data_IF_227329311386
#
_entry.id   IF_227329311386
#
_cell.length_a   1.000
_cell.length_b   1.000
_cell.length_c   1.000
_cell.angle_alpha   90.00
_cell.angle_beta   90.00
_cell.angle_gamma   90.00
#
_symmetry.space_group_name_H-M   'P 1'
#
loop_
_entity.id
_entity.type
_entity.pdbx_description
1 polymer ?
#
# COMPACT_ATOMS: atom_id res chain seq x y z
N UNK A 1 -26.87 -32.64 27.13
CA UNK A 1 -26.07 -32.07 25.93
C UNK A 1 -25.48 -30.68 26.37
N UNK A 2 -24.38 -30.58 26.42
CA UNK A 2 -24.16 -29.44 26.90
C UNK A 2 -23.77 -28.66 25.74
N UNK A 3 -24.60 -27.44 25.42
CA UNK A 3 -24.24 -26.46 24.63
C UNK A 3 -23.27 -25.43 24.69
N UNK A 4 -22.18 -25.76 24.03
CA UNK A 4 -20.93 -25.09 24.63
C UNK A 4 -21.01 -23.70 24.11
N UNK A 5 -21.72 -22.72 24.89
CA UNK A 5 -21.50 -21.24 24.51
C UNK A 5 -20.32 -20.88 23.76
N UNK A 6 -19.74 -20.94 22.42
CA UNK A 6 -18.85 -20.45 22.22
C UNK A 6 -18.70 -18.77 23.25
N UNK A 7 -17.38 -18.91 23.82
CA UNK A 7 -17.59 -17.29 25.10
C UNK A 7 -16.92 -16.07 23.35
N UNK A 8 -17.55 -15.31 23.82
CA UNK A 8 -17.44 -13.80 23.19
C UNK A 8 -15.58 -13.42 23.44
N UNK A 9 -14.76 -13.73 22.48
CA UNK A 9 -13.70 -12.96 23.24
C UNK A 9 -13.79 -11.81 22.67
N UNK A 10 -13.42 -10.77 23.98
CA UNK A 10 -13.05 -9.54 23.83
C UNK A 10 -12.09 -8.91 22.96
N UNK A 11 -11.93 -8.46 21.91
CA UNK A 11 -10.78 -8.01 21.15
C UNK A 11 -10.37 -6.55 21.70
N UNK A 12 -9.13 -7.20 22.16
CA UNK A 12 -8.12 -6.47 22.79
C UNK A 12 -7.68 -5.02 21.97
N UNK A 13 -8.11 -3.79 22.12
CA UNK A 13 -8.02 -2.81 20.82
C UNK A 13 -6.38 -2.14 21.40
N UNK A 14 -5.60 -2.55 20.14
CA UNK A 14 -4.54 -1.34 20.52
C UNK A 14 -4.54 -0.29 20.34
N UNK A 15 -3.76 0.87 20.85
CA UNK A 15 -4.05 2.57 20.51
C UNK A 15 -4.37 2.56 19.43
N UNK A 16 -5.38 3.87 19.15
CA UNK A 16 -6.05 4.42 18.58
C UNK A 16 -5.52 5.20 17.24
N UNK A 17 -4.66 4.34 16.11
CA UNK A 17 -4.19 4.73 15.33
C UNK A 17 -5.37 4.73 13.92
N UNK A 18 -4.91 5.80 13.42
CA UNK A 18 -6.30 5.53 12.30
C UNK A 18 -5.31 5.30 10.67
N UNK A 19 -5.40 3.64 10.63
CA UNK A 19 -4.54 2.77 9.61
C UNK A 19 -5.10 3.18 8.20
N UNK A 20 -4.56 3.28 7.01
CA UNK A 20 -5.19 3.71 5.72
C UNK A 20 -4.94 2.37 4.47
N UNK A 21 -3.87 1.55 4.67
CA UNK A 21 -3.61 0.25 3.86
C UNK A 21 -2.59 -0.74 4.38
N UNK A 22 -3.06 -1.79 3.78
CA UNK A 22 -2.25 -2.88 4.93
C UNK A 22 -1.71 -3.63 3.21
N UNK A 23 -0.32 -4.75 4.04
CA UNK A 23 -0.12 -5.62 3.27
C UNK A 23 0.29 -6.50 4.08
N UNK A 24 0.76 -7.92 3.88
CA UNK A 24 1.57 -9.24 4.47
C UNK A 24 2.46 -10.25 3.62
N UNK A 25 3.63 -10.44 4.50
CA UNK A 25 4.46 -10.95 3.55
C UNK A 25 3.37 -12.52 5.00
N UNK A 26 3.74 -13.70 4.66
CA UNK A 26 3.83 -15.14 5.55
C UNK A 26 3.70 -14.86 6.84
N UNK A 27 4.67 -14.17 7.28
CA UNK A 27 5.09 -13.90 8.63
C UNK A 27 5.18 -12.26 9.21
N UNK A 28 4.58 -11.56 8.10
CA UNK A 28 4.72 -9.82 8.34
C UNK A 28 4.16 -9.27 7.61
N UNK A 29 3.13 -8.72 8.97
CA UNK A 29 2.19 -7.28 8.60
C UNK A 29 2.55 -5.80 8.31
N UNK A 30 2.56 -5.49 7.48
CA UNK A 30 2.34 -4.01 7.08
C UNK A 30 1.65 -3.24 7.27
N UNK A 31 1.23 -2.08 7.96
CA UNK A 31 0.49 -1.03 7.97
C UNK A 31 0.78 -0.12 7.78
N UNK A 32 0.25 1.49 7.34
CA UNK A 32 0.15 2.54 6.50
C UNK A 32 -0.95 3.48 7.23
N UNK A 33 -0.38 4.52 8.35
CA UNK A 33 -1.05 5.29 8.54
C UNK A 33 -1.38 6.64 7.60
N UNK A 34 -3.01 7.44 7.91
CA UNK A 34 -3.52 8.26 7.48
C UNK A 34 -3.62 9.38 7.69
N UNK A 35 -2.18 10.01 7.55
CA UNK A 35 -2.28 11.40 7.58
C UNK A 35 -0.77 11.36 6.84
N UNK A 36 -0.54 12.79 6.78
CA UNK A 36 0.43 13.67 5.93
C UNK A 36 1.91 13.35 6.47
N UNK A 37 2.97 12.72 5.85
CA UNK A 37 4.10 11.81 6.43
C UNK A 37 3.66 10.65 6.89
N UNK A 38 2.52 10.00 6.02
CA UNK A 38 2.72 8.52 6.31
C UNK A 38 3.67 7.74 6.70
N UNK A 39 3.29 7.37 8.27
CA UNK A 39 4.01 6.03 8.85
C UNK A 39 4.01 4.93 8.06
N UNK A 40 4.78 3.69 8.19
CA UNK A 40 4.46 2.43 8.19
C UNK A 40 4.98 2.01 9.39
N UNK A 41 4.57 0.84 9.58
CA UNK A 41 4.24 -0.01 11.51
C UNK A 41 4.66 -1.63 10.40
N UNK A 42 5.69 -1.80 10.77
CA UNK A 42 5.86 -3.45 10.72
C UNK A 42 5.05 -4.52 12.30
N UNK A 43 4.74 -5.41 11.68
CA UNK A 43 4.36 -6.50 13.43
C UNK A 43 4.24 -7.89 12.53
N UNK A 44 5.15 -8.72 13.46
CA UNK A 44 5.02 -10.14 13.63
C UNK A 44 4.03 -10.87 13.42
N UNK A 45 3.56 -11.71 12.53
CA UNK A 45 2.09 -12.12 12.45
C UNK A 45 2.25 -13.68 13.35
N UNK A 46 3.30 -14.12 13.12
CA UNK A 46 3.28 -15.36 14.01
C UNK A 46 3.44 -15.10 15.56
N UNK A 47 4.11 -13.94 15.85
CA UNK A 47 3.50 -13.90 17.30
C UNK A 47 3.15 -13.00 17.85
N UNK A 48 1.74 -13.35 17.68
CA UNK A 48 0.39 -12.57 18.30
C UNK A 48 0.60 -10.82 17.58
N UNK A 49 0.79 -10.51 16.40
CA UNK A 49 0.87 -8.95 16.17
C UNK A 49 2.04 -8.65 17.21
N UNK A 50 2.98 -8.83 17.15
CA UNK A 50 3.99 -8.43 18.11
C UNK A 50 4.71 -7.06 16.99
N UNK A 51 4.69 -6.01 17.81
CA UNK A 51 5.46 -4.82 16.68
C UNK A 51 6.95 -5.29 16.43
N UNK A 52 7.50 -4.71 15.49
CA UNK A 52 8.74 -5.15 15.25
C UNK A 52 9.80 -3.93 14.80
N UNK A 53 9.06 -3.10 14.07
CA UNK A 53 9.53 -1.53 13.74
C UNK A 53 8.42 -0.55 12.85
N UNK A 54 9.34 0.75 13.20
CA UNK A 54 8.57 1.44 12.28
C UNK A 54 9.46 2.32 11.47
N UNK A 55 8.73 2.67 10.13
CA UNK A 55 9.47 3.84 8.95
C UNK A 55 8.83 5.00 9.47
N UNK A 56 9.48 5.85 10.09
CA UNK A 56 8.59 7.05 9.92
C UNK A 56 9.06 8.41 8.64
N UNK A 57 8.42 9.41 8.26
CA UNK A 57 8.51 10.72 7.25
C UNK A 57 9.86 11.04 7.66
N UNK A 58 11.08 11.31 7.49
CA UNK A 58 10.90 11.29 5.70
C UNK A 58 11.12 10.05 4.98
N UNK A 59 11.32 9.29 6.16
CA UNK A 59 12.23 7.86 5.28
C UNK A 59 10.52 7.27 4.81
N UNK A 60 9.71 7.11 4.90
CA UNK A 60 8.54 6.50 4.41
C UNK A 60 8.51 7.27 3.59
N UNK A 61 7.95 8.65 3.60
CA UNK A 61 7.66 9.23 2.77
C UNK A 61 7.84 11.12 2.84
N UNK A 62 7.88 11.83 2.13
CA UNK A 62 7.52 13.07 2.63
C UNK A 62 6.75 13.69 3.80
N UNK A 63 6.81 14.99 4.43
CA UNK A 63 5.92 15.30 5.32
C UNK A 63 4.56 15.52 4.50
N UNK A 64 4.75 15.93 3.34
CA UNK A 64 3.53 16.31 2.82
C UNK A 64 2.80 15.76 1.94
N UNK A 65 3.28 14.27 1.75
CA UNK A 65 3.05 12.92 1.02
C UNK A 65 2.38 11.91 1.77
N UNK A 66 1.34 11.34 1.05
CA UNK A 66 0.77 10.16 1.77
C UNK A 66 0.82 8.96 1.31
N UNK A 67 0.65 7.86 2.16
CA UNK A 67 1.00 6.58 1.25
C UNK A 67 -0.02 6.06 1.18
N UNK A 68 -0.96 5.72 0.00
CA UNK A 68 -2.33 5.43 -0.34
C UNK A 68 -2.44 4.20 -0.53
N UNK A 69 -1.16 3.43 -0.95
CA UNK A 69 -1.10 1.80 -0.99
C UNK A 69 -0.27 1.62 -0.62
N UNK A 70 -0.35 0.11 -0.57
CA UNK A 70 1.18 -0.73 0.28
C UNK A 70 0.96 -2.12 -0.59
N UNK A 71 2.01 -2.83 -1.13
CA UNK A 71 1.93 -4.17 -1.97
C UNK A 71 2.98 -5.12 -1.28
N UNK A 72 2.93 -6.63 -0.99
CA UNK A 72 4.02 -6.88 -0.30
C UNK A 72 4.56 -8.11 -1.76
N UNK A 73 5.73 -7.89 -1.71
CA UNK A 73 6.13 -9.46 -2.88
C UNK A 73 7.52 -9.40 -3.10
N UNK A 74 7.78 -10.75 -2.94
CA UNK A 74 8.89 -10.90 -2.98
C UNK A 74 10.22 -10.57 -2.42
N UNK A 75 9.97 -10.58 -0.92
CA UNK A 75 11.31 -9.01 0.08
C UNK A 75 10.93 -7.67 -0.29
N UNK A 76 9.42 -7.19 -1.72
CA UNK A 76 9.57 -5.54 -2.14
C UNK A 76 8.41 -5.34 -0.98
N UNK A 77 8.47 -3.93 -1.50
CA UNK A 77 7.15 -3.26 -0.85
C UNK A 77 6.92 -2.25 -2.01
N UNK A 78 5.57 -2.56 -3.03
CA UNK A 78 5.27 -1.16 -3.73
C UNK A 78 4.69 -0.35 -2.65
N UNK A 79 4.57 0.87 -3.33
CA UNK A 79 4.18 2.21 -2.63
C UNK A 79 3.43 3.03 -3.17
N UNK A 80 2.33 3.25 -3.57
CA UNK A 80 1.40 4.24 -4.14
C UNK A 80 1.87 5.38 -3.32
N UNK A 81 2.60 6.47 -3.57
CA UNK A 81 2.70 7.59 -2.64
C UNK A 81 2.61 9.03 -3.57
N UNK A 82 1.71 9.72 -2.95
CA UNK A 82 0.94 11.01 -3.08
C UNK A 82 1.23 12.34 -2.69
N UNK A 83 1.57 13.66 -3.57
CA UNK A 83 1.43 14.38 -2.60
C UNK A 83 0.14 15.46 -3.69
N UNK A 84 -0.72 15.85 -2.40
CA UNK A 84 -1.79 16.33 -2.32
C UNK A 84 -1.86 17.98 -3.03
N UNK A 85 -0.66 18.59 -2.64
CA UNK A 85 -0.44 20.01 -3.08
C UNK A 85 -0.15 19.71 -4.19
N UNK A 86 0.77 19.13 -4.76
CA UNK A 86 1.77 19.79 -6.57
C UNK A 86 0.72 18.37 -7.50
N UNK A 87 -0.40 17.83 -7.04
CA UNK A 87 -1.12 16.55 -8.14
C UNK A 87 -0.30 15.48 -8.58
N UNK A 88 0.70 15.41 -7.65
CA UNK A 88 1.76 14.11 -8.22
C UNK A 88 1.84 12.68 -7.60
N UNK A 89 1.46 11.81 -8.41
CA UNK A 89 1.71 10.81 -8.07
C UNK A 89 2.85 10.14 -7.98
N UNK A 90 3.27 8.91 -7.59
CA UNK A 90 4.35 8.04 -7.64
C UNK A 90 4.38 7.30 -7.38
N UNK A 91 5.11 5.37 -8.04
CA UNK A 91 5.19 4.17 -7.34
C UNK A 91 6.88 4.29 -6.66
N UNK A 92 6.91 3.87 -6.11
CA UNK A 92 8.17 3.40 -5.86
C UNK A 92 7.85 1.62 -5.13
N UNK A 93 9.05 1.03 -5.31
CA UNK A 93 9.54 -0.28 -5.25
C UNK A 93 10.54 0.11 -3.78
N UNK A 94 10.71 -0.75 -3.16
CA UNK A 94 11.34 -0.86 -1.58
C UNK A 94 12.15 -1.76 -1.16
N UNK A 95 13.12 -2.34 -0.90
CA UNK A 95 13.36 -3.31 0.06
C UNK A 95 12.52 -3.67 1.19
N UNK A 96 12.08 -4.79 1.60
CA UNK A 96 11.10 -5.32 2.91
C UNK A 96 11.89 -4.94 4.06
N UNK A 97 12.93 -5.32 4.23
CA UNK A 97 13.99 -5.38 4.93
C UNK A 97 15.05 -4.00 5.59
N UNK A 98 15.25 -3.43 4.46
CA UNK A 98 16.05 -2.39 4.48
C UNK A 98 15.50 -1.27 4.22
N UNK A 99 14.58 -1.52 3.63
CA UNK A 99 13.10 0.14 3.04
C UNK A 99 14.61 0.84 1.87
N UNK A 100 15.48 0.07 1.52
CA UNK A 100 16.13 1.02 0.26
C UNK A 100 15.48 1.19 -0.56
N UNK A 101 15.53 2.23 -1.11
CA UNK A 101 14.57 2.25 -2.54
C UNK A 101 15.00 1.70 -3.82
N UNK A 102 14.62 0.60 -4.45
CA UNK A 102 14.31 0.19 -5.61
C UNK A 102 15.02 0.92 -6.89
N UNK A 103 13.06 1.24 -7.25
CA UNK A 103 12.92 2.13 -8.08
C UNK A 103 11.96 3.11 -7.97
N UNK A 104 11.80 3.96 -8.59
CA UNK A 104 10.72 5.02 -8.38
C UNK A 104 10.21 5.81 -9.79
N UNK A 105 8.97 5.48 -9.76
CA UNK A 105 8.26 6.11 -11.11
C UNK A 105 6.83 6.93 -10.88
N UNK A 106 7.17 7.98 -11.34
CA UNK A 106 5.86 9.18 -10.94
C UNK A 106 5.05 9.50 -12.42
N UNK A 107 3.86 9.48 -11.86
CA UNK A 107 2.57 9.82 -13.12
C UNK A 107 1.92 10.83 -12.69
N UNK A 108 1.77 11.05 -13.92
CA UNK A 108 1.19 13.34 -13.93
C UNK A 108 -0.88 12.27 -13.52
N UNK A 109 -1.07 13.17 -12.58
CA UNK A 109 -2.14 12.41 -11.84
C UNK A 109 -3.28 13.76 -11.43
N UNK A 110 -4.24 13.64 -12.05
CA UNK A 110 -5.46 15.10 -11.98
C UNK A 110 -5.86 14.55 -10.31
N UNK A 111 -5.80 15.44 -9.40
CA UNK A 111 -6.06 14.39 -8.04
C UNK A 111 -7.94 15.22 -8.12
N UNK A 112 -8.25 13.86 -7.67
CA UNK A 112 -9.97 14.09 -7.80
C UNK A 112 -9.85 13.45 -6.27
N UNK A 113 -10.62 14.67 -5.46
CA UNK A 113 -11.17 14.19 -3.87
C UNK A 113 -12.13 12.75 -3.98
N UNK A 114 -12.86 12.69 -4.72
CA UNK A 114 -13.63 11.27 -4.99
C UNK A 114 -13.13 10.35 -4.82
N UNK A 115 -12.07 10.07 -5.34
CA UNK A 115 -11.50 8.85 -6.09
C UNK A 115 -10.10 8.59 -5.45
N UNK A 116 -10.12 8.14 -4.15
CA UNK A 116 -9.03 8.12 -2.88
C UNK A 116 -8.30 7.17 -3.31
N UNK A 117 -8.84 6.02 -3.94
CA UNK A 117 -8.30 4.32 -3.98
C UNK A 117 -7.62 4.62 -4.92
N UNK A 118 -6.55 4.24 -4.76
CA UNK A 118 -4.93 3.75 -5.89
C UNK A 118 -4.40 2.29 -5.39
N UNK A 119 -4.49 1.34 -6.39
CA UNK A 119 -4.06 0.12 -5.97
C UNK A 119 -2.90 -0.10 -6.90
N UNK A 120 -2.01 -0.89 -6.15
CA UNK A 120 -0.69 -1.25 -6.43
C UNK A 120 -0.78 -2.90 -6.43
N UNK A 121 -0.90 -3.91 -7.69
CA UNK A 121 -1.06 -5.22 -7.57
C UNK A 121 0.41 -5.81 -8.03
N UNK A 122 0.62 -6.99 -7.61
CA UNK A 122 1.72 -7.77 -8.18
C UNK A 122 0.92 -8.66 -9.31
N UNK A 123 1.90 -8.52 -10.57
CA UNK A 123 1.69 -9.99 -11.68
C UNK A 123 3.11 -10.18 -11.48
N UNK A 124 2.79 -11.32 -12.36
CA UNK A 124 4.23 -12.20 -12.63
C UNK A 124 5.48 -11.48 -13.47
N UNK A 125 6.54 -12.23 -12.40
CA UNK A 125 7.55 -11.98 -13.05
C UNK A 125 8.13 -10.86 -12.60
N UNK A 126 7.47 -10.37 -11.36
CA UNK A 126 7.64 -8.97 -10.62
C UNK A 126 7.39 -7.89 -11.07
N UNK A 127 6.62 -8.19 -12.13
CA UNK A 127 6.01 -6.82 -12.68
C UNK A 127 4.82 -6.08 -11.58
N UNK A 128 4.24 -5.05 -11.78
CA UNK A 128 3.16 -4.28 -11.00
C UNK A 128 2.01 -3.68 -11.99
N UNK A 129 0.54 -3.93 -11.49
CA UNK A 129 -0.27 -3.64 -12.06
C UNK A 129 -0.61 -1.83 -11.22
N UNK A 130 -0.92 -1.05 -11.81
CA UNK A 130 -1.25 0.46 -10.83
C UNK A 130 -2.66 0.72 -11.65
N UNK A 131 -3.40 1.01 -10.36
CA UNK A 131 -4.69 0.98 -10.99
C UNK A 131 -4.97 2.67 -10.47
N UNK A 132 -4.91 3.43 -11.21
CA UNK A 132 -5.47 5.03 -10.77
C UNK A 132 -6.75 5.08 -11.02
N UNK A 133 -7.64 5.18 -10.10
CA UNK A 133 -9.11 5.38 -10.16
C UNK A 133 -9.20 6.54 -10.64
N UNK A 134 -8.72 7.96 -10.00
CA UNK A 134 -9.12 9.26 -10.43
C UNK A 134 -8.96 9.73 -11.60
N UNK A 135 -7.73 9.30 -12.50
CA UNK A 135 -8.26 8.97 -13.73
C UNK A 135 -8.43 8.01 -14.58
N UNK A 136 -8.79 7.17 -14.00
CA UNK A 136 -9.57 5.89 -14.63
C UNK A 136 -8.67 5.68 -15.68
N UNK A 137 -6.78 5.01 -15.48
CA UNK A 137 -6.19 4.45 -15.90
C UNK A 137 -5.29 3.65 -15.08
N UNK A 138 -4.91 2.33 -16.44
CA UNK A 138 -4.28 1.18 -15.44
C UNK A 138 -2.98 1.36 -15.85
N UNK A 139 -1.67 1.28 -15.03
CA UNK A 139 -0.10 1.39 -15.44
C UNK A 139 0.41 -0.07 -15.04
N UNK A 140 1.11 -0.84 -16.35
CA UNK A 140 2.08 -1.90 -15.98
C UNK A 140 2.99 -1.62 -15.99
N UNK A 141 3.40 -1.87 -14.57
CA UNK A 141 5.16 -1.21 -14.54
C UNK A 141 6.10 -2.97 -14.76
N UNK A 142 7.03 -2.26 -15.22
CA UNK A 142 7.59 -3.44 -15.21
C UNK A 142 8.68 -3.95 -13.61
N UNK A 143 9.44 -4.74 -13.78
CA UNK A 143 10.27 -5.29 -12.69
C UNK A 143 11.52 -4.07 -12.28
N UNK A 144 12.03 -3.72 -13.07
CA UNK A 144 12.66 -2.32 -13.19
C UNK A 144 12.49 -0.91 -13.00
N UNK A 145 10.80 -1.30 -13.12
CA UNK A 145 10.15 0.24 -12.81
C UNK A 145 9.72 1.31 -14.17
N UNK A 146 9.50 0.86 -15.53
CA UNK A 146 9.55 1.23 -16.25
C UNK A 146 7.99 0.61 -16.91
N UNK A 147 7.57 1.93 -17.79
CA UNK A 147 5.85 1.62 -17.83
C UNK A 147 5.47 1.34 -18.82
N UNK A 148 5.47 -0.37 -18.94
CA UNK A 148 5.13 -0.96 -20.55
C UNK A 148 3.94 -0.34 -20.94
N UNK A 149 3.07 -0.37 -20.05
CA UNK A 149 1.33 0.46 -21.24
C UNK A 149 1.01 0.85 -20.24
N UNK A 150 0.35 1.37 -20.64
CA UNK A 150 -0.24 2.38 -20.14
C UNK A 150 -2.06 2.73 -20.66
N UNK A 151 -3.47 2.04 -20.18
CA UNK A 151 -4.52 1.64 -20.40
C UNK A 151 -5.68 3.20 -19.78
N UNK A 152 -6.61 3.33 -20.24
CA UNK A 152 -7.68 3.91 -19.26
C UNK A 152 -8.79 3.12 -20.09
N UNK A 153 -9.24 3.01 -18.90
CA UNK A 153 -10.88 2.07 -18.45
C UNK A 153 -12.10 3.01 -17.99
N UNK A 154 -13.00 2.30 -18.48
CA UNK A 154 -14.34 2.71 -18.17
C UNK A 154 -15.34 1.68 -18.47
N UNK A 155 -16.28 1.32 -17.30
CA UNK A 155 -16.72 2.38 -15.69
C UNK A 155 -15.40 1.92 -15.03
N UNK A 156 -15.72 2.66 -14.06
CA UNK A 156 -14.70 2.43 -13.00
C UNK A 156 -14.66 1.47 -11.90
N UNK A 157 -13.58 0.85 -12.17
CA UNK A 157 -13.98 -0.74 -11.66
C UNK A 157 -13.69 -0.23 -10.09
N UNK A 158 -14.52 -0.34 -9.41
CA UNK A 158 -14.29 -0.71 -8.16
C UNK A 158 -13.88 -1.52 -7.10
N UNK A 159 -13.62 -2.58 -7.67
CA UNK A 159 -13.08 -3.44 -6.82
C UNK A 159 -12.30 -4.77 -7.95
N UNK A 160 -10.90 -4.00 -8.23
CA UNK A 160 -9.90 -4.74 -9.45
C UNK A 160 -9.42 -5.99 -8.19
N UNK A 161 -9.55 -7.11 -8.14
CA UNK A 161 -8.68 -8.20 -7.52
C UNK A 161 -8.17 -9.15 -8.41
N UNK A 162 -6.89 -9.54 -8.51
CA UNK A 162 -6.29 -10.53 -9.16
C UNK A 162 -6.25 -11.67 -8.53
N UNK A 163 -6.81 -12.84 -8.54
CA UNK A 163 -6.57 -14.13 -8.33
C UNK A 163 -5.46 -14.85 -9.02
#
# INVERSE_FOLDING_TARGET
MNENLTSLECIQTIEKKQWLSCTCSDSTLFLTTNESGSNIFQFNLLSSFQFMKQWKSPQSCNSDEFINNIAYKNETLALIIENRTNDKKRIELRSSSTFDQLWSTTFNASYHYEHWINRVCALKYNEWLVIDYGDSRLFHVSKDGHVKANRSYKPTINNAVLF
#
